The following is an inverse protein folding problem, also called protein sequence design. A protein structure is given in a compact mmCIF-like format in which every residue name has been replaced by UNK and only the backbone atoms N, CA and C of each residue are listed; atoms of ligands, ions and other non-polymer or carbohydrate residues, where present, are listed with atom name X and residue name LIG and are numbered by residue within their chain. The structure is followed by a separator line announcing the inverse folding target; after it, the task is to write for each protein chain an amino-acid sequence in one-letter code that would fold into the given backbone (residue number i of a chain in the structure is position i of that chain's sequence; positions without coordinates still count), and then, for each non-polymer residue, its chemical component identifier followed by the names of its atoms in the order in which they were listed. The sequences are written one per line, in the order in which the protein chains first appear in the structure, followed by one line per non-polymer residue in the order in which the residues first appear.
data_IF_476087966629
#
_entry.id   IF_476087966629
#
_cell.length_a   1.000
_cell.length_b   1.000
_cell.length_c   1.000
_cell.angle_alpha   90.00
_cell.angle_beta   90.00
_cell.angle_gamma   90.00
#
_symmetry.space_group_name_H-M   'P 1'
#
loop_
_entity.id
_entity.type
_entity.pdbx_description
1 polymer ?
#
# COMPACT_ATOMS: atom_id res chain seq x y z
N UNK A 1 14.29 -18.93 -2.28
CA UNK A 1 14.72 -17.70 -1.56
C UNK A 1 14.45 -17.49 0.00
N UNK A 2 14.66 -17.80 1.24
CA UNK A 2 14.30 -17.15 2.54
C UNK A 2 14.52 -15.78 2.44
N UNK A 3 13.93 -15.25 3.09
CA UNK A 3 14.49 -13.68 3.50
C UNK A 3 15.71 -12.90 3.35
N UNK A 4 16.34 -13.79 4.37
CA UNK A 4 17.84 -13.83 4.59
C UNK A 4 19.06 -14.11 3.23
N UNK A 5 18.76 -15.20 2.40
CA UNK A 5 19.07 -15.19 0.93
C UNK A 5 18.91 -13.87 0.38
N UNK A 6 17.80 -13.55 0.10
CA UNK A 6 17.38 -12.23 -0.87
C UNK A 6 18.44 -10.82 -0.03
N UNK A 7 18.19 -10.76 1.22
CA UNK A 7 19.32 -10.00 1.59
C UNK A 7 20.97 -9.83 1.37
N UNK A 8 21.22 -11.24 1.47
CA UNK A 8 22.86 -11.37 1.29
C UNK A 8 22.88 -11.38 -0.93
N UNK A 9 22.34 -11.74 -1.45
CA UNK A 9 22.22 -11.62 -2.60
C UNK A 9 22.40 -10.04 -2.90
N UNK A 10 21.05 -9.15 -2.62
CA UNK A 10 21.42 -7.81 -2.78
C UNK A 10 22.40 -7.20 -1.85
N UNK A 11 23.12 -7.48 -1.10
CA UNK A 11 24.44 -6.95 -0.67
C UNK A 11 25.92 -7.15 -1.43
N UNK A 12 25.48 -8.24 -2.48
CA UNK A 12 26.54 -8.77 -3.08
C UNK A 12 26.29 -7.77 -4.41
N UNK A 13 25.42 -7.42 -4.91
CA UNK A 13 25.26 -6.89 -6.27
C UNK A 13 25.33 -5.49 -5.47
N UNK A 14 25.15 -4.97 -4.32
CA UNK A 14 25.45 -3.35 -4.12
C UNK A 14 26.86 -3.43 -3.82
N UNK A 15 27.81 -4.64 -3.73
CA UNK A 15 29.38 -4.62 -3.29
C UNK A 15 29.84 -4.95 -4.88
N UNK A 16 29.38 -5.64 -5.37
CA UNK A 16 29.94 -5.45 -7.12
C UNK A 16 29.64 -3.95 -7.30
N UNK A 17 28.45 -3.08 -7.81
CA UNK A 17 28.28 -2.09 -8.34
C UNK A 17 29.16 -0.70 -7.70
N UNK A 18 29.16 -1.24 -6.47
CA UNK A 18 30.47 -0.01 -5.61
C UNK A 18 31.90 -0.56 -5.95
N UNK A 19 32.07 -1.88 -6.21
CA UNK A 19 33.34 -1.94 -6.86
C UNK A 19 33.57 -1.67 -8.47
N UNK A 20 32.55 -1.64 -9.10
CA UNK A 20 32.66 -1.04 -10.87
C UNK A 20 32.80 0.88 -10.04
N UNK A 21 32.08 1.16 -9.75
CA UNK A 21 32.21 2.95 -9.15
C UNK A 21 33.10 2.76 -9.09
N UNK A 22 34.14 2.48 -8.10
CA UNK A 22 35.32 2.82 -7.14
C UNK A 22 36.43 3.09 -8.57
N UNK A 23 36.01 1.69 -9.21
CA UNK A 23 37.04 1.53 -10.18
C UNK A 23 37.09 2.39 -11.42
N UNK A 24 35.91 3.02 -11.63
CA UNK A 24 35.50 4.03 -12.82
C UNK A 24 36.20 5.79 -11.96
N UNK A 25 36.51 5.61 -10.60
CA UNK A 25 36.90 7.13 -10.45
C UNK A 25 38.21 7.05 -10.05
N UNK A 26 38.77 5.97 -9.23
CA UNK A 26 40.18 5.69 -8.58
C UNK A 26 41.32 5.00 -9.57
N UNK A 27 40.68 3.66 -10.35
CA UNK A 27 41.77 2.92 -10.91
C UNK A 27 41.45 2.47 -12.35
N UNK A 28 40.32 3.15 -12.89
CA UNK A 28 40.29 3.10 -14.27
C UNK A 28 40.30 1.75 -14.98
N UNK A 29 40.18 0.58 -13.53
CA UNK A 29 40.01 -0.92 -14.17
C UNK A 29 41.56 -1.21 -14.51
N UNK A 30 42.85 -0.73 -14.09
CA UNK A 30 43.91 -1.06 -14.31
C UNK A 30 44.51 -1.97 -13.13
N UNK A 31 44.47 -3.12 -13.40
CA UNK A 31 45.32 -4.54 -12.69
C UNK A 31 46.83 -4.76 -12.91
N UNK A 32 47.40 -5.03 -12.65
CA UNK A 32 48.47 -5.98 -12.76
C UNK A 32 48.45 -7.20 -12.96
N UNK A 33 47.36 -7.75 -12.34
CA UNK A 33 47.13 -9.05 -12.41
C UNK A 33 45.82 -9.50 -11.88
N UNK A 34 45.46 -10.93 -12.37
CA UNK A 34 44.17 -11.71 -11.37
C UNK A 34 43.73 -11.48 -10.08
N UNK A 35 44.84 -11.49 -9.36
CA UNK A 35 44.73 -11.53 -7.87
C UNK A 35 44.82 -10.59 -7.77
N UNK A 36 45.39 -9.40 -8.08
CA UNK A 36 45.12 -8.06 -7.02
C UNK A 36 43.48 -7.33 -7.60
N UNK A 37 43.08 -8.31 -8.77
CA UNK A 37 41.83 -7.59 -9.27
C UNK A 37 40.78 -8.49 -8.12
N UNK A 38 41.16 -9.93 -7.66
CA UNK A 38 40.21 -10.48 -6.97
C UNK A 38 40.13 -10.29 -5.47
N UNK A 39 41.69 -9.49 -5.10
CA UNK A 39 41.76 -8.82 -3.53
C UNK A 39 41.08 -7.99 -3.56
N UNK A 40 41.12 -6.71 -4.78
CA UNK A 40 40.18 -5.35 -4.86
C UNK A 40 38.62 -5.81 -4.78
N UNK A 41 38.12 -6.69 -5.70
CA UNK A 41 36.79 -7.20 -5.35
C UNK A 41 36.68 -8.18 -4.15
N UNK A 42 37.07 -8.65 -3.52
CA UNK A 42 36.91 -9.73 -2.40
C UNK A 42 36.85 -8.07 -1.00
N UNK A 43 37.61 -7.32 -0.57
CA UNK A 43 37.95 -6.16 0.14
C UNK A 43 36.72 -5.10 -0.79
N UNK A 44 36.19 -4.70 -1.65
CA UNK A 44 34.67 -4.14 -1.72
C UNK A 44 33.61 -5.10 -1.31
N UNK A 45 33.55 -6.03 -1.40
CA UNK A 45 32.55 -7.18 -1.25
C UNK A 45 32.40 -7.21 0.82
N UNK A 46 33.63 -7.30 1.53
CA UNK A 46 33.55 -7.60 2.63
C UNK A 46 33.09 -6.58 3.17
N UNK A 47 33.48 -4.75 2.97
CA UNK A 47 33.19 -3.21 3.74
C UNK A 47 31.55 -3.23 2.77
N UNK A 48 30.68 -3.82 1.81
CA UNK A 48 29.92 -3.88 1.32
C UNK A 48 29.08 -4.84 2.52
N UNK A 49 28.93 -6.02 2.39
CA UNK A 49 28.82 -6.83 3.94
C UNK A 49 28.73 -6.28 5.12
N UNK A 50 29.57 -5.90 5.73
CA UNK A 50 29.81 -5.22 6.83
C UNK A 50 28.99 -3.95 7.19
N UNK A 51 29.26 -2.96 6.30
CA UNK A 51 28.65 -1.90 6.64
C UNK A 51 27.15 -2.37 6.07
N UNK A 52 26.87 -2.96 4.89
CA UNK A 52 25.57 -3.01 4.97
C UNK A 52 24.85 -3.91 5.74
N UNK A 53 24.89 -4.49 5.92
CA UNK A 53 24.65 -5.69 7.15
C UNK A 53 24.11 -4.74 8.77
N UNK A 54 25.32 -4.10 8.81
CA UNK A 54 25.21 -3.09 9.70
C UNK A 54 24.11 -1.62 9.78
N UNK A 55 23.98 -1.55 8.70
CA UNK A 55 22.93 -0.22 8.61
C UNK A 55 21.55 -0.87 8.36
N UNK A 56 21.80 -2.23 7.66
CA UNK A 56 20.46 -2.76 7.67
C UNK A 56 19.88 -3.40 8.95
N UNK A 57 20.42 -3.53 10.14
CA UNK A 57 20.11 -4.15 11.00
C UNK A 57 19.18 -2.83 11.87
N UNK A 58 20.46 -1.78 11.94
CA UNK A 58 20.04 -0.54 12.90
C UNK A 58 18.56 0.22 12.00
N UNK A 59 18.42 0.29 10.47
CA UNK A 59 17.12 0.74 9.92
C UNK A 59 15.99 -0.60 10.22
N UNK A 60 16.22 -1.82 10.40
CA UNK A 60 15.12 -2.45 10.56
C UNK A 60 15.08 -2.36 12.61
N UNK A 61 15.96 -2.05 13.52
CA UNK A 61 15.51 -1.74 14.33
C UNK A 61 14.58 -0.51 14.60
N UNK A 62 15.28 0.55 14.02
CA UNK A 62 14.51 1.90 13.89
C UNK A 62 12.92 1.94 13.64
N UNK A 63 12.42 0.36 12.47
CA UNK A 63 11.63 0.05 11.72
C UNK A 63 10.48 -0.34 13.29
N UNK A 64 11.11 -0.72 14.02
CA UNK A 64 10.00 -1.61 15.28
C UNK A 64 9.56 -0.37 16.44
N UNK A 65 10.42 0.73 16.18
CA UNK A 65 10.00 2.06 16.71
C UNK A 65 8.62 2.54 16.96
N UNK A 66 7.50 3.12 17.30
CA UNK A 66 6.52 3.36 16.98
C UNK A 66 6.54 4.93 16.91
N UNK A 67 6.90 4.93 15.39
CA UNK A 67 7.03 6.56 15.21
C UNK A 67 5.67 7.13 14.90
N UNK A 68 5.16 8.50 15.43
CA UNK A 68 3.96 8.88 15.23
C UNK A 68 4.42 9.75 13.67
N UNK A 69 2.49 9.92 13.15
CA UNK A 69 2.96 10.91 12.02
C UNK A 69 3.59 12.09 12.16
N UNK A 70 4.00 12.83 12.92
CA UNK A 70 4.78 13.77 13.48
C UNK A 70 6.12 14.04 13.95
N UNK A 71 6.59 12.95 13.72
CA UNK A 71 8.13 12.36 14.05
C UNK A 71 8.46 12.13 12.76
N UNK A 72 8.34 12.23 11.28
CA UNK A 72 8.66 11.94 10.18
C UNK A 72 10.23 12.55 9.85
N UNK A 73 10.26 13.90 10.05
CA UNK A 73 11.57 14.82 10.49
C UNK A 73 12.18 13.86 11.45
N UNK A 74 12.60 13.94 12.73
CA UNK A 74 12.76 13.29 13.71
C UNK A 74 13.38 12.16 13.14
N UNK A 75 12.42 11.47 12.73
CA UNK A 75 13.12 9.52 12.02
C UNK A 75 14.11 10.00 10.66
N UNK A 76 14.04 10.80 10.12
CA UNK A 76 15.44 10.81 9.05
C UNK A 76 16.49 11.51 9.45
N UNK A 77 16.05 12.19 10.47
CA UNK A 77 17.43 12.56 11.03
C UNK A 77 18.01 11.93 12.24
N UNK A 78 17.36 11.03 12.87
CA UNK A 78 18.14 9.76 13.97
C UNK A 78 18.95 8.78 13.03
N UNK A 79 17.88 8.55 11.57
CA UNK A 79 18.43 7.56 10.82
C UNK A 79 19.29 7.98 10.18
N UNK A 80 19.54 9.07 9.56
CA UNK A 80 20.96 9.26 9.00
C UNK A 80 22.00 9.62 9.67
N UNK A 81 21.69 10.08 10.95
CA UNK A 81 22.57 10.42 12.15
C UNK A 81 23.35 9.07 12.62
N UNK A 82 22.57 8.19 13.00
CA UNK A 82 22.94 6.96 12.98
C UNK A 82 23.90 6.03 12.32
N UNK A 83 23.21 6.15 11.07
CA UNK A 83 23.74 5.64 9.83
C UNK A 83 25.54 6.45 9.57
N UNK A 84 25.17 7.31 9.72
CA UNK A 84 26.68 7.95 9.63
C UNK A 84 27.45 7.47 10.84
N UNK A 85 27.20 7.29 12.00
CA UNK A 85 27.77 6.83 13.23
C UNK A 85 28.53 5.70 12.74
N UNK A 86 27.23 4.60 12.75
CA UNK A 86 27.70 3.05 12.36
C UNK A 86 28.96 3.09 11.34
N UNK A 87 28.61 4.08 9.95
CA UNK A 87 29.39 3.61 9.43
C UNK A 87 30.71 4.14 9.25
N UNK A 88 31.03 5.49 9.75
CA UNK A 88 32.26 5.89 10.21
C UNK A 88 32.97 4.53 10.99
N UNK A 89 32.48 4.32 11.94
CA UNK A 89 32.59 3.56 13.14
C UNK A 89 32.98 1.72 12.23
N UNK A 90 32.19 1.38 11.62
CA UNK A 90 32.79 0.48 10.61
C UNK A 90 33.66 0.12 9.83
N UNK A 91 33.41 1.44 8.73
CA UNK A 91 35.10 1.82 8.25
C UNK A 91 35.97 2.16 9.30
N UNK A 92 36.60 2.26 10.08
CA UNK A 92 37.30 2.70 11.16
C UNK A 92 37.67 1.44 11.30
N UNK A 93 36.56 0.55 11.71
CA UNK A 93 37.29 -0.58 12.45
C UNK A 93 37.67 -1.74 11.52
N UNK A 94 36.56 -1.58 10.26
CA UNK A 94 37.72 -2.66 8.96
C UNK A 94 38.66 -2.03 8.44
N UNK A 95 38.99 -1.23 8.42
CA UNK A 95 40.31 -0.61 8.02
C UNK A 95 41.45 -0.85 8.88
N UNK A 96 40.70 -0.53 10.59
CA UNK A 96 41.82 -0.68 11.51
C UNK A 96 42.64 -2.10 11.36
N UNK A 97 41.29 -3.26 11.21
CA UNK A 97 41.62 -4.71 11.11
C UNK A 97 42.23 -5.43 9.46
N UNK A 98 42.05 -4.61 8.49
CA UNK A 98 42.73 -4.80 7.60
C UNK A 98 44.29 -4.23 7.63
N UNK A 99 44.55 -3.08 8.10
CA UNK A 99 45.78 -2.63 8.36
C UNK A 99 46.65 -3.57 8.95
N UNK A 100 46.13 -4.18 10.35
CA UNK A 100 46.32 -4.53 11.18
C UNK A 100 46.87 -6.46 11.12
N UNK A 101 46.10 -6.99 10.54
CA UNK A 101 45.86 -8.31 10.24
C UNK A 101 46.35 -8.59 8.54
N UNK A 102 45.90 -8.07 7.61
CA UNK A 102 46.48 -8.11 6.48
C UNK A 102 47.45 -7.50 5.61
N UNK A 103 47.52 -6.01 6.35
CA UNK A 103 48.65 -5.05 5.51
C UNK A 103 50.27 -5.64 7.02
N UNK A 104 49.90 -5.92 7.80
CA UNK A 104 50.70 -5.55 8.88
C UNK A 104 51.38 -4.82 9.46
N UNK A 105 50.44 -3.84 9.14
CA UNK A 105 50.98 -2.29 9.73
C UNK A 105 50.62 -1.75 11.02
N UNK A 106 51.97 -1.43 11.95
CA UNK A 106 51.83 -1.48 13.26
C UNK A 106 50.23 -0.18 13.72
N UNK A 107 49.76 0.07 14.52
CA UNK A 107 48.47 0.65 15.54
C UNK A 107 49.46 2.39 15.45
N UNK A 108 50.26 2.32 15.98
CA UNK A 108 50.64 3.67 15.79
C UNK A 108 50.83 3.97 14.42
N UNK A 109 50.79 3.67 13.52
CA UNK A 109 51.35 4.12 11.77
C UNK A 109 50.05 4.06 11.43
N UNK A 110 49.08 3.18 11.70
CA UNK A 110 47.84 3.10 11.09
C UNK A 110 47.25 4.73 11.57
N UNK A 111 47.45 4.86 13.20
CA UNK A 111 47.02 5.88 13.37
C UNK A 111 46.97 7.41 12.77
N UNK A 112 48.40 7.22 12.61
CA UNK A 112 49.02 8.54 12.08
C UNK A 112 48.55 8.55 10.52
N UNK A 113 48.57 8.05 9.58
CA UNK A 113 47.64 7.57 8.43
C UNK A 113 46.76 8.10 8.02
N UNK A 114 45.86 8.29 9.21
CA UNK A 114 44.64 8.38 9.49
C UNK A 114 43.99 9.14 8.35
N UNK A 115 43.10 9.76 7.38
CA UNK A 115 42.99 10.78 7.07
C UNK A 115 41.06 10.65 6.49
N UNK A 116 41.04 11.66 6.47
CA UNK A 116 39.32 12.20 5.68
C UNK A 116 39.37 11.49 4.37
N UNK A 117 40.43 11.50 3.55
CA UNK A 117 39.86 10.82 2.47
C UNK A 117 39.56 9.17 2.42
N UNK A 118 40.19 8.68 3.01
CA UNK A 118 39.95 7.08 3.54
C UNK A 118 38.43 6.84 4.07
N UNK A 119 37.72 7.63 4.45
CA UNK A 119 36.33 7.57 4.81
C UNK A 119 35.85 8.16 3.85
N UNK A 120 35.63 9.49 2.83
CA UNK A 120 34.83 9.86 2.28
C UNK A 120 33.61 9.34 1.34
N UNK A 121 34.52 8.53 0.62
CA UNK A 121 34.20 7.38 -0.64
C UNK A 121 33.18 6.56 0.51
N UNK A 122 33.12 5.73 1.07
CA UNK A 122 32.32 4.84 1.98
C UNK A 122 31.51 5.52 2.39
N UNK A 123 31.78 6.84 3.36
CA UNK A 123 30.52 7.86 3.79
C UNK A 123 29.42 8.50 2.62
N UNK A 124 29.90 8.54 1.50
CA UNK A 124 29.18 9.03 0.35
C UNK A 124 28.33 7.81 -0.26
N UNK A 125 28.74 7.09 -0.66
CA UNK A 125 27.77 5.70 -0.93
C UNK A 125 26.50 4.91 0.37
N UNK A 126 27.37 4.94 1.61
CA UNK A 126 25.92 5.00 2.57
C UNK A 126 25.29 5.79 2.42
N UNK A 127 25.30 7.44 2.57
CA UNK A 127 24.26 8.77 2.39
C UNK A 127 23.71 8.79 1.57
N UNK A 128 24.17 8.13 -0.06
CA UNK A 128 23.45 7.79 -0.92
C UNK A 128 22.20 6.74 -0.80
N UNK A 129 22.71 5.51 -0.48
CA UNK A 129 21.65 4.56 -0.27
C UNK A 129 20.68 5.05 1.20
N UNK A 130 21.19 5.49 2.04
CA UNK A 130 20.01 6.10 3.20
C UNK A 130 19.29 6.70 2.71
N UNK A 131 19.46 7.83 1.54
CA UNK A 131 18.50 8.56 0.61
C UNK A 131 17.57 7.90 0.23
N UNK A 132 17.86 7.06 -1.11
CA UNK A 132 17.45 6.01 -1.36
C UNK A 132 16.37 5.27 -0.48
N UNK A 133 16.91 4.45 0.30
CA UNK A 133 16.29 4.06 1.49
C UNK A 133 14.69 4.56 1.68
N UNK A 134 15.28 6.16 2.40
CA UNK A 134 13.93 6.81 3.02
C UNK A 134 13.09 7.25 1.80
N UNK A 135 13.27 7.76 0.80
CA UNK A 135 12.69 7.75 -0.30
C UNK A 135 11.63 6.70 -0.78
N UNK A 136 11.89 5.49 -0.65
CA UNK A 136 11.53 4.12 -1.27
C UNK A 136 9.94 3.42 -0.34
N UNK A 137 10.80 4.03 1.12
CA UNK A 137 10.05 3.61 2.70
C UNK A 137 9.17 4.79 2.29
N UNK A 138 9.27 6.15 2.73
CA UNK A 138 8.11 6.94 2.53
C UNK A 138 6.93 7.21 1.19
N UNK A 139 7.82 6.71 0.41
CA UNK A 139 6.67 6.51 -1.37
C UNK A 139 5.82 5.11 -0.76
N UNK A 140 6.10 3.88 -0.46
CA UNK A 140 5.75 3.04 -0.34
C UNK A 140 4.62 2.65 1.21
N UNK A 141 4.78 3.94 2.30
CA UNK A 141 4.31 4.61 3.05
C UNK A 141 2.60 5.61 2.96
N UNK A 142 3.00 6.31 1.46
CA UNK A 142 2.00 6.99 1.16
C UNK A 142 1.10 6.17 0.37
N UNK A 143 1.70 5.36 -0.67
CA UNK A 143 0.79 4.96 -1.45
C UNK A 143 -0.04 3.14 -0.67
N UNK A 144 0.33 3.11 0.38
CA UNK A 144 -0.65 1.98 1.52
C UNK A 144 -1.30 3.10 2.07
N UNK A 145 -1.20 4.40 2.94
CA UNK A 145 -2.13 5.11 3.33
C UNK A 145 -3.08 5.84 2.48
N UNK A 146 -2.87 5.61 1.10
CA UNK A 146 -4.05 5.87 0.21
C UNK A 146 -4.69 4.87 -0.21
N UNK A 147 -4.15 3.72 -0.84
CA UNK A 147 -4.97 2.59 -0.78
C UNK A 147 -6.17 2.04 0.48
N UNK A 148 -5.62 2.76 1.46
CA UNK A 148 -6.71 2.80 2.50
C UNK A 148 -7.40 3.40 2.53
N UNK A 149 -7.15 4.82 2.53
CA UNK A 149 -7.91 5.92 2.54
C UNK A 149 -9.54 5.38 1.24
N UNK A 150 -9.00 5.10 0.01
CA UNK A 150 -9.93 4.40 -1.00
C UNK A 150 -11.19 3.65 -0.33
N UNK A 151 -10.30 2.47 0.33
CA UNK A 151 -11.31 1.82 1.00
C UNK A 151 -12.32 2.29 1.59
N UNK A 152 -11.75 3.11 2.56
CA UNK A 152 -12.90 3.56 3.94
C UNK A 152 -13.78 4.38 3.08
N UNK A 153 -13.56 5.47 1.92
CA UNK A 153 -14.04 5.78 1.35
C UNK A 153 -15.64 5.07 0.33
N UNK A 154 -14.66 3.98 -0.02
CA UNK A 154 -15.78 2.96 -0.88
C UNK A 154 -16.56 2.24 -0.06
N UNK A 155 -16.31 1.81 1.36
CA UNK A 155 -17.07 1.15 2.34
C UNK A 155 -18.10 2.14 2.69
N UNK A 156 -17.53 3.10 2.88
CA UNK A 156 -18.60 4.33 3.28
C UNK A 156 -19.96 4.79 2.61
N UNK A 157 -19.45 4.64 1.05
CA UNK A 157 -20.25 4.63 0.07
C UNK A 157 -21.38 3.61 -0.19
N UNK A 158 -20.56 2.45 0.16
CA UNK A 158 -21.70 1.55 0.51
C UNK A 158 -22.81 0.95 1.04
N UNK A 159 -22.19 1.74 2.83
CA UNK A 159 -23.26 1.39 3.75
C UNK A 159 -23.90 2.99 3.53
N UNK A 160 -23.63 3.65 2.98
CA UNK A 160 -24.48 5.14 2.39
C UNK A 160 -25.77 4.60 1.61
N UNK A 161 -25.32 3.67 0.45
CA UNK A 161 -26.11 2.91 -0.56
C UNK A 161 -26.95 1.89 -0.20
N UNK A 162 -26.33 1.15 0.78
CA UNK A 162 -27.54 0.26 1.49
C UNK A 162 -28.06 0.78 2.35
N UNK A 163 -27.94 1.79 3.23
CA UNK A 163 -29.12 2.89 4.22
C UNK A 163 -30.27 3.33 2.87
N UNK A 164 -29.92 3.86 1.75
CA UNK A 164 -30.87 4.07 1.20
C UNK A 164 -31.38 3.19 0.70
N UNK A 165 -31.15 2.55 0.29
CA UNK A 165 -31.76 0.53 -0.17
C UNK A 165 -32.53 0.75 1.32
N UNK A 166 -32.36 0.71 2.27
CA UNK A 166 -33.27 0.31 3.66
C UNK A 166 -34.20 1.24 3.50
N UNK A 167 -34.06 1.94 2.85
CA UNK A 167 -35.44 3.40 3.49
C UNK A 167 -36.42 2.69 2.19
N UNK A 168 -37.24 1.88 2.32
CA UNK A 168 -38.29 1.77 1.52
C UNK A 168 -39.38 3.11 1.63
N UNK A 169 -39.73 3.90 0.43
CA UNK A 169 -40.64 5.07 0.22
C UNK A 169 -42.02 4.82 1.20
N UNK A 170 -41.67 5.47 2.82
CA UNK A 170 -42.65 5.06 3.24
C UNK A 170 -43.87 6.12 2.58
N UNK A 171 -44.07 7.12 1.40
CA UNK A 171 -44.91 7.68 1.57
C UNK A 171 -45.75 6.84 0.16
N UNK A 172 -44.42 6.13 -0.38
CA UNK A 172 -45.39 5.23 -1.43
C UNK A 172 -46.24 4.06 -0.65
N UNK A 173 -45.56 3.66 0.56
CA UNK A 173 -46.82 2.75 1.22
C UNK A 173 -48.14 3.63 1.79
N UNK A 174 -47.80 4.21 2.36
CA UNK A 174 -48.86 4.95 2.84
C UNK A 174 -49.47 5.35 1.72
N UNK A 175 -49.44 6.29 0.74
CA UNK A 175 -50.86 6.32 -0.30
C UNK A 175 -51.00 5.34 -1.01
N UNK A 176 -50.09 4.06 -0.93
CA UNK A 176 -51.24 2.92 -1.45
C UNK A 176 -51.91 2.51 -0.40
N UNK A 177 -51.39 2.67 1.22
CA UNK A 177 -52.66 2.52 2.14
C UNK A 177 -54.01 2.72 1.72
N UNK A 178 -53.81 4.47 1.78
CA UNK A 178 -55.28 4.94 1.05
C UNK A 178 -55.66 4.87 0.06
N UNK A 179 -55.26 4.54 -1.24
CA UNK A 179 -55.96 3.82 -2.08
C UNK A 179 -56.69 2.67 -1.88
N UNK A 180 -56.11 1.61 -0.73
CA UNK A 180 -56.62 0.32 -0.52
C UNK A 180 -57.75 0.76 0.23
N UNK A 181 -57.92 1.77 0.87
CA UNK A 181 -58.69 2.07 1.93
C UNK A 181 -60.11 2.63 1.19
N UNK A 182 -60.00 3.27 0.57
CA UNK A 182 -61.20 3.41 -0.81
C UNK A 182 -61.54 2.47 -1.20
N UNK A 183 -60.54 1.68 -1.79
CA UNK A 183 -61.10 0.36 -3.09
C UNK A 183 -62.20 -0.14 -2.17
N UNK A 184 -61.61 -0.29 -0.50
CA UNK A 184 -62.80 -1.43 0.21
C UNK A 184 -64.14 -0.86 -0.17
N UNK A 185 -64.62 0.29 0.40
CA UNK A 185 -65.65 0.86 0.33
C UNK A 185 -66.06 0.47 -1.23
N UNK A 186 -65.68 1.46 -1.99
CA UNK A 186 -66.30 1.53 -3.28
C UNK A 186 -66.17 0.04 -4.45
N UNK A 187 -64.92 -0.94 -4.36
CA UNK A 187 -64.93 -2.00 -4.94
C UNK A 187 -64.18 -3.25 -4.17
N UNK A 188 -64.65 -3.93 -3.56
CA UNK A 188 -63.77 -5.29 -2.58
C UNK A 188 -63.22 -5.71 -3.87
N UNK A 189 -63.69 -6.17 -4.78
CA UNK A 189 -63.22 -7.38 -5.51
C UNK A 189 -61.48 -6.54 -5.90
N UNK A 190 -61.48 -4.96 -6.47
CA UNK A 190 -60.37 -4.26 -7.01
C UNK A 190 -59.25 -4.15 -5.14
N UNK A 191 -59.85 -3.54 -4.08
CA UNK A 191 -58.92 -4.01 -2.89
C UNK A 191 -58.42 -5.02 -2.45
N UNK A 192 -58.90 -6.59 -3.10
CA UNK A 192 -58.41 -7.56 -3.16
C UNK A 192 -57.42 -7.64 -4.10
N UNK A 193 -57.07 -7.19 -5.50
CA UNK A 193 -56.26 -7.75 -6.22
C UNK A 193 -55.35 -5.93 -6.04
N UNK A 194 -55.37 -5.23 -5.78
CA UNK A 194 -54.56 -3.82 -5.34
C UNK A 194 -53.61 -4.31 -4.16
N UNK A 195 -54.38 -5.09 -2.79
CA UNK A 195 -53.26 -5.64 -1.64
C UNK A 195 -52.52 -6.74 -2.47
N UNK A 196 -52.83 -7.78 -2.97
CA UNK A 196 -52.26 -8.41 -3.51
C UNK A 196 -50.73 -8.07 -4.69
N UNK A 197 -50.97 -7.48 -5.13
CA UNK A 197 -50.59 -6.06 -6.00
C UNK A 197 -49.10 -5.68 -5.33
N UNK A 198 -49.76 -5.10 -4.19
CA UNK A 198 -48.38 -3.91 -3.32
C UNK A 198 -48.11 -5.51 -2.69
N UNK A 199 -48.19 -6.24 -2.32
CA UNK A 199 -47.37 -7.60 -1.34
C UNK A 199 -46.31 -7.85 -2.62
N UNK A 200 -46.98 -8.21 -3.64
CA UNK A 200 -45.93 -8.73 -4.94
C UNK A 200 -44.53 -7.01 -5.09
N UNK A 201 -45.09 -6.01 -5.16
CA UNK A 201 -44.49 -5.50 -5.36
C UNK A 201 -43.02 -4.75 -4.05
N UNK A 202 -43.85 -4.61 -3.08
CA UNK A 202 -43.12 -4.94 -1.56
C UNK A 202 -42.16 -5.87 -1.71
N UNK A 203 -42.64 -7.21 -1.47
CA UNK A 203 -41.67 -8.54 -1.97
C UNK A 203 -40.92 -8.66 -2.74
N UNK A 204 -40.89 -7.79 -4.08
CA UNK A 204 -40.22 -8.13 -4.86
C UNK A 204 -38.49 -7.38 -4.18
N UNK A 205 -38.91 -6.04 -4.12
CA UNK A 205 -37.83 -4.82 -3.38
C UNK A 205 -37.54 -5.56 -2.27
N UNK A 206 -38.15 -6.00 -1.57
CA UNK A 206 -36.96 -7.47 -0.51
C UNK A 206 -36.25 -7.69 -0.94
N UNK A 207 -37.29 -8.63 -1.44
CA UNK A 207 -35.82 -10.20 -2.20
C UNK A 207 -34.95 -9.58 -3.07
N UNK A 208 -35.15 -8.84 -4.19
CA UNK A 208 -33.78 -8.22 -4.96
C UNK A 208 -33.28 -7.52 -4.10
N UNK A 209 -33.58 -6.95 -2.55
CA UNK A 209 -32.57 -5.92 -1.96
C UNK A 209 -31.11 -6.35 -1.65
N UNK A 210 -30.63 -7.56 -1.82
CA UNK A 210 -29.60 -8.24 -1.20
C UNK A 210 -29.19 -9.02 -2.81
N UNK A 211 -29.26 -8.58 -3.78
CA UNK A 211 -28.70 -8.59 -5.37
C UNK A 211 -28.13 -7.84 -5.81
N UNK A 212 -26.91 -8.01 -6.41
CA UNK A 212 -26.11 -7.28 -7.37
C UNK A 212 -26.71 -7.41 -8.74
N UNK A 213 -27.01 -7.86 -9.15
CA UNK A 213 -27.87 -7.91 -10.60
C UNK A 213 -29.39 -9.08 -10.78
N UNK A 214 -30.39 -8.56 -11.46
CA UNK A 214 -31.55 -9.28 -11.44
C UNK A 214 -31.17 -9.37 -13.24
N UNK A 215 -32.22 -10.61 -13.37
CA UNK A 215 -32.93 -10.91 -15.03
C UNK A 215 -33.97 -10.10 -15.55
N UNK A 216 -33.53 -9.56 -16.68
CA UNK A 216 -34.41 -8.86 -17.29
C UNK A 216 -35.60 -8.79 -16.85
N UNK A 217 -35.89 -10.40 -17.71
CA UNK A 217 -37.37 -10.91 -17.46
C UNK A 217 -38.00 -10.76 -16.22
N UNK A 218 -37.32 -10.90 -15.11
CA UNK A 218 -37.48 -10.36 -13.50
C UNK A 218 -38.25 -8.91 -13.27
N UNK A 219 -37.12 -8.08 -13.72
CA UNK A 219 -37.77 -6.81 -13.99
C UNK A 219 -38.88 -5.90 -15.00
N UNK A 220 -38.82 -6.96 -15.99
CA UNK A 220 -40.61 -6.87 -16.70
C UNK A 220 -41.44 -6.70 -16.08
N UNK A 221 -41.16 -8.38 -15.09
CA UNK A 221 -42.57 -8.61 -14.49
C UNK A 221 -42.93 -7.91 -13.30
N UNK A 222 -42.01 -7.63 -12.43
CA UNK A 222 -42.28 -6.48 -11.78
C UNK A 222 -42.51 -4.85 -12.00
N UNK A 223 -42.14 -4.45 -13.61
CA UNK A 223 -42.76 -3.11 -13.84
C UNK A 223 -44.03 -3.69 -14.47
N UNK A 224 -44.52 -4.80 -14.42
CA UNK A 224 -46.00 -4.29 -15.00
C UNK A 224 -46.73 -5.00 -13.88
N UNK A 225 -46.65 -5.53 -12.53
CA UNK A 225 -47.14 -5.77 -11.54
C UNK A 225 -47.20 -4.23 -10.65
N UNK A 226 -46.32 -3.13 -10.79
CA UNK A 226 -45.80 -1.61 -10.34
C UNK A 226 -47.49 -1.04 -10.93
N UNK A 227 -47.10 -1.21 -12.74
CA UNK A 227 -48.09 -0.33 -13.70
C UNK A 227 -49.27 -0.93 -13.58
N UNK A 228 -49.99 -1.73 -13.17
CA UNK A 228 -50.89 -2.33 -12.56
C UNK A 228 -51.72 -1.89 -11.28
N UNK A 229 -50.65 -1.69 -10.19
CA UNK A 229 -51.39 -0.99 -9.41
C UNK A 229 -51.13 0.47 -9.48
N UNK A 230 -50.39 1.34 -10.42
CA UNK A 230 -50.63 2.69 -11.06
C UNK A 230 -51.98 2.94 -11.36
N UNK A 231 -52.45 2.10 -12.67
CA UNK A 231 -53.75 2.17 -12.85
C UNK A 231 -55.25 1.93 -12.38
N UNK A 232 -54.84 1.33 -11.28
CA UNK A 232 -56.15 0.83 -9.78
C UNK A 232 -55.70 2.06 -9.21
N UNK A 233 -54.91 3.14 -9.18
CA UNK A 233 -54.79 4.27 -8.36
C UNK A 233 -55.25 5.58 -9.37
N UNK A 234 -54.64 5.59 -10.16
CA UNK A 234 -55.13 7.17 -11.30
C UNK A 234 -55.97 6.89 -12.24
N UNK A 235 -56.48 5.58 -12.54
CA UNK A 235 -57.43 5.02 -13.36
C UNK A 235 -57.41 5.75 -14.80
N UNK A 236 -58.11 6.29 -15.08
CA UNK A 236 -57.99 7.11 -16.68
C UNK A 236 -57.15 8.30 -16.67
N UNK A 237 -56.43 8.76 -15.56
CA UNK A 237 -55.47 9.60 -15.50
C UNK A 237 -54.02 9.49 -16.33
N UNK A 238 -54.11 7.95 -16.28
CA UNK A 238 -53.03 7.66 -17.05
C UNK A 238 -52.62 6.23 -17.77
N UNK A 239 -52.61 6.44 -18.82
CA UNK A 239 -52.30 5.38 -20.50
C UNK A 239 -50.87 5.09 -20.09
N UNK A 240 -50.75 3.94 -20.45
CA UNK A 240 -49.51 3.22 -20.43
C UNK A 240 -49.69 2.02 -21.56
N UNK A 241 -48.35 1.99 -22.38
CA UNK A 241 -48.15 1.02 -23.84
C UNK A 241 -46.75 -0.01 -22.93
N UNK A 242 -47.14 -1.30 -22.75
CA UNK A 242 -45.88 -2.15 -21.98
C UNK A 242 -45.55 -2.81 -23.66
N UNK A 243 -43.96 -2.59 -23.71
CA UNK A 243 -43.34 -3.51 -24.59
C UNK A 243 -43.60 -4.78 -24.69
#
# INVERSE_FOLDING_TARGET
MGKHGKNILLTIVIGSVIFLIGNIFYNDFRFNSPQEFLYSFGMYQLYSFVLGFSNMYFFTWMEGLNWKPSDKIKRIFLGLLGSVAITLLGLFLLRLMTALAIEQIPFDRFIQNETWGNYSFGLWITLTLVIFFHVFYFYNKFQKEKIKEQKVIAGTASAKFDALKNQLDPHFLFNSLNVLTSLIEENPKGALNFTTGLSKVYRYVLEQKNKDLVPVDEELEFAKTYMSLLKMRFEDSIVFEIP
#
